data_IF_989445974786
#
_entry.id   IF_989445974786
#
_cell.length_a   1.000
_cell.length_b   1.000
_cell.length_c   1.000
_cell.angle_alpha   90.00
_cell.angle_beta   90.00
_cell.angle_gamma   90.00
#
_symmetry.space_group_name_H-M   'P 1'
#
loop_
_entity.id
_entity.type
_entity.pdbx_description
1 polymer ?
#
# COMPACT_ATOMS: atom_id res chain seq x y z
N UNK A 1 28.33 -39.06 -16.26
CA UNK A 1 27.08 -38.36 -14.64
C UNK A 1 26.51 -37.44 -15.36
N UNK A 2 25.55 -37.52 -16.46
CA UNK A 2 25.09 -36.21 -16.85
C UNK A 2 23.54 -36.14 -15.76
N UNK A 3 23.86 -34.64 -14.86
CA UNK A 3 22.65 -34.16 -14.29
C UNK A 3 21.27 -33.74 -14.94
N UNK A 4 20.43 -34.57 -15.10
CA UNK A 4 19.34 -34.33 -15.75
C UNK A 4 18.46 -32.74 -14.77
N UNK A 5 18.62 -31.26 -15.72
CA UNK A 5 17.84 -30.07 -14.86
C UNK A 5 16.29 -30.44 -15.37
N UNK A 6 15.54 -29.77 -14.51
CA UNK A 6 13.70 -30.36 -14.94
C UNK A 6 14.33 -29.15 -15.59
N UNK A 7 13.78 -29.11 -17.09
CA UNK A 7 13.55 -27.62 -17.97
C UNK A 7 11.69 -27.68 -17.34
N UNK A 8 11.56 -26.81 -16.58
CA UNK A 8 10.27 -26.08 -16.60
C UNK A 8 10.57 -25.01 -17.33
N UNK A 9 10.13 -25.73 -18.34
CA UNK A 9 9.84 -24.57 -19.66
C UNK A 9 8.62 -23.84 -19.64
N UNK A 10 8.06 -23.18 -18.50
CA UNK A 10 6.83 -22.52 -18.13
C UNK A 10 6.69 -21.67 -19.37
N UNK A 11 6.37 -21.51 -20.77
CA UNK A 11 6.13 -20.32 -21.43
C UNK A 11 4.41 -20.09 -20.34
N UNK A 12 4.37 -19.37 -19.59
CA UNK A 12 3.23 -18.28 -19.29
C UNK A 12 3.32 -17.68 -20.81
N UNK A 13 2.12 -17.73 -21.55
CA UNK A 13 1.60 -16.89 -22.75
C UNK A 13 1.78 -15.26 -21.98
N UNK A 14 2.31 -14.27 -22.18
CA UNK A 14 2.17 -13.36 -21.88
C UNK A 14 1.04 -12.68 -22.20
N UNK A 15 -0.35 -12.17 -21.78
CA UNK A 15 -1.23 -11.97 -21.89
C UNK A 15 -1.20 -10.68 -21.95
N UNK A 16 -1.03 -10.11 -23.05
CA UNK A 16 -0.50 -8.44 -23.42
C UNK A 16 -2.04 -8.24 -22.32
N UNK A 17 -1.80 -7.18 -21.07
CA UNK A 17 -2.38 -7.06 -20.87
C UNK A 17 -3.56 -6.07 -21.30
N UNK A 18 -5.20 -6.44 -21.68
CA UNK A 18 -5.83 -6.00 -22.24
C UNK A 18 -6.71 -4.83 -21.21
N UNK A 19 -6.18 -4.96 -20.21
CA UNK A 19 -6.49 -3.93 -18.90
C UNK A 19 -7.06 -2.50 -19.75
N UNK A 20 -7.80 -2.12 -20.60
CA UNK A 20 -8.06 -0.67 -20.92
C UNK A 20 -8.80 -0.06 -20.30
N UNK A 21 -7.92 0.70 -18.74
CA UNK A 21 -8.50 1.31 -17.91
C UNK A 21 -9.55 2.43 -18.45
N UNK A 22 -11.03 2.37 -18.36
CA UNK A 22 -11.77 3.30 -18.73
C UNK A 22 -11.12 4.91 -18.64
N UNK A 23 -11.37 5.92 -19.60
CA UNK A 23 -11.27 7.03 -19.43
C UNK A 23 -11.39 7.79 -17.72
N UNK A 24 -10.78 8.23 -16.93
CA UNK A 24 -10.98 8.51 -15.95
C UNK A 24 -11.14 7.80 -14.48
N UNK A 25 -10.42 6.83 -15.27
CA UNK A 25 -10.37 5.49 -13.96
C UNK A 25 -9.69 6.28 -12.95
N UNK A 26 -10.31 5.96 -11.49
CA UNK A 26 -10.13 6.48 -10.11
C UNK A 26 -8.53 5.77 -9.90
N UNK A 27 -7.64 6.71 -9.29
CA UNK A 27 -6.11 6.25 -8.88
C UNK A 27 -6.09 5.65 -7.33
N UNK A 28 -5.33 4.71 -6.90
CA UNK A 28 -5.21 3.96 -6.12
C UNK A 28 -3.76 4.10 -5.83
N UNK A 29 -3.40 4.96 -4.92
CA UNK A 29 -2.01 4.38 -4.37
C UNK A 29 -1.34 3.18 -3.48
N UNK A 30 -0.93 2.35 -4.17
CA UNK A 30 -0.09 1.31 -3.92
C UNK A 30 0.81 1.57 -2.80
N UNK A 31 1.21 1.64 -1.46
CA UNK A 31 2.10 2.18 -1.10
C UNK A 31 3.25 1.01 0.04
N UNK A 32 4.18 1.05 0.10
CA UNK A 32 5.31 0.22 -0.18
C UNK A 32 6.21 0.57 0.74
N UNK A 33 6.69 -0.09 1.88
CA UNK A 33 7.83 0.06 2.22
C UNK A 33 9.49 -1.14 2.20
N UNK A 34 10.19 -0.74 2.39
CA UNK A 34 11.53 -1.27 2.35
C UNK A 34 11.15 -2.77 3.53
N UNK A 35 11.46 -3.93 2.54
CA UNK A 35 11.30 -5.23 3.36
C UNK A 35 9.60 -5.71 3.42
N UNK A 36 8.48 -5.02 2.11
CA UNK A 36 7.27 -5.21 2.06
C UNK A 36 7.41 -6.13 0.66
N UNK A 37 6.59 -7.10 0.39
CA UNK A 37 6.14 -7.50 -0.44
C UNK A 37 4.97 -8.55 -1.34
N UNK A 38 4.02 -7.69 -1.20
CA UNK A 38 2.67 -7.98 -1.14
C UNK A 38 2.43 -6.72 -2.64
N UNK A 39 3.04 -6.14 -2.97
CA UNK A 39 2.96 -4.55 -3.91
C UNK A 39 2.40 -4.88 -5.26
N UNK A 40 2.75 -6.16 -6.11
CA UNK A 40 2.39 -6.69 -7.25
C UNK A 40 1.43 -7.06 -7.45
N UNK A 41 0.42 -7.97 -6.56
CA UNK A 41 -0.32 -8.85 -6.67
C UNK A 41 -1.62 -7.86 -6.08
N UNK A 42 -0.96 -6.97 -5.14
CA UNK A 42 -1.92 -5.52 -4.31
C UNK A 42 -2.23 -4.72 -5.89
N UNK A 43 -1.25 -4.44 -6.69
CA UNK A 43 -1.76 -3.80 -7.47
C UNK A 43 -2.17 -4.37 -9.05
N UNK A 44 -2.14 -5.52 -8.99
CA UNK A 44 -2.62 -6.26 -9.97
C UNK A 44 -4.36 -6.67 -9.48
N UNK A 45 -4.87 -6.91 -8.60
CA UNK A 45 -6.02 -6.83 -7.87
C UNK A 45 -6.68 -5.48 -8.03
N UNK A 46 -6.30 -4.26 -8.15
CA UNK A 46 -6.68 -2.88 -8.02
C UNK A 46 -6.91 -2.44 -10.02
N UNK A 47 -6.00 -3.21 -10.71
CA UNK A 47 -6.45 -3.12 -12.14
C UNK A 47 -7.41 -3.92 -12.51
N UNK A 48 -7.44 -5.08 -11.97
CA UNK A 48 -8.72 -6.03 -12.53
C UNK A 48 -9.97 -5.10 -11.71
N UNK A 49 -9.70 -4.40 -10.73
CA UNK A 49 -11.07 -4.06 -10.11
C UNK A 49 -11.01 -2.36 -11.03
N UNK A 50 -10.89 -2.12 -12.08
CA UNK A 50 -10.58 -1.00 -13.06
C UNK A 50 -10.15 0.36 -12.42
N UNK A 51 -9.29 0.08 -11.58
CA UNK A 51 -8.31 1.42 -10.61
C UNK A 51 -7.21 1.43 -11.55
N UNK A 52 -6.50 2.86 -11.41
CA UNK A 52 -5.41 3.16 -11.91
C UNK A 52 -4.37 2.88 -10.85
N UNK A 53 -3.44 1.88 -10.73
CA UNK A 53 -2.65 1.33 -9.44
C UNK A 53 -1.24 2.37 -9.72
N UNK A 54 -1.13 2.84 -8.90
CA UNK A 54 0.28 3.56 -8.96
C UNK A 54 1.20 2.92 -7.42
N UNK A 55 2.49 2.23 -7.92
CA UNK A 55 3.44 1.84 -7.12
C UNK A 55 4.41 3.21 -6.44
N UNK A 56 3.75 3.40 -4.95
CA UNK A 56 4.54 4.44 -4.25
C UNK A 56 5.47 4.16 -3.08
N UNK A 57 6.59 4.14 -2.95
CA UNK A 57 7.90 3.95 -1.80
C UNK A 57 7.54 5.00 -1.05
N UNK A 58 7.11 5.08 0.73
CA UNK A 58 7.49 5.69 1.60
C UNK A 58 8.68 7.13 1.32
N UNK A 59 9.77 6.22 0.42
CA UNK A 59 10.51 7.55 0.00
C UNK A 59 9.83 8.73 -0.60
N UNK A 60 9.09 8.00 -2.06
CA UNK A 60 8.11 8.93 -2.98
C UNK A 60 7.39 9.63 -2.09
N UNK A 61 7.18 9.41 -0.74
CA UNK A 61 5.71 10.12 -0.82
C UNK A 61 6.53 11.38 0.43
N UNK A 62 7.76 10.88 0.93
CA UNK A 62 8.68 11.89 1.67
C UNK A 62 9.75 13.08 0.81
N UNK A 63 10.12 12.53 -0.42
CA UNK A 63 10.57 13.68 -1.69
C UNK A 63 9.33 14.64 -2.24
N UNK A 64 7.79 13.99 -1.47
CA UNK A 64 6.59 15.14 -2.32
C UNK A 64 6.36 15.25 -3.81
N UNK A 65 6.94 14.76 -4.83
CA UNK A 65 7.04 14.75 -6.00
C UNK A 65 5.58 14.31 -6.86
N UNK A 66 4.53 13.17 -5.87
CA UNK A 66 3.79 12.94 -5.70
C UNK A 66 2.62 12.81 -4.76
N UNK A 67 1.49 13.56 -4.52
CA UNK A 67 0.82 13.56 -3.27
C UNK A 67 -0.55 12.90 -2.95
N UNK A 68 -0.92 12.71 -2.13
CA UNK A 68 -2.34 11.75 -1.42
C UNK A 68 -3.26 12.35 -1.93
N UNK A 69 -3.55 13.59 -2.67
CA UNK A 69 -4.20 14.50 -3.26
C UNK A 69 -4.99 13.96 -4.03
N UNK A 70 -4.50 13.82 -5.54
CA UNK A 70 -5.02 12.96 -6.62
C UNK A 70 -5.66 11.47 -6.29
N UNK A 71 -4.91 10.96 -5.57
CA UNK A 71 -5.76 9.63 -4.91
C UNK A 71 -7.28 9.34 -4.15
N UNK A 72 -8.06 8.15 -5.06
CA UNK A 72 -9.10 7.93 -4.01
C UNK A 72 -8.60 7.37 -2.89
N UNK A 73 -7.93 6.24 -3.49
CA UNK A 73 -7.76 4.96 -2.35
C UNK A 73 -6.38 5.24 -2.12
N UNK A 74 -5.98 4.59 -0.94
CA UNK A 74 -4.42 4.28 0.15
C UNK A 74 -4.21 2.91 0.21
N UNK A 75 -3.71 1.81 -0.34
CA UNK A 75 -3.45 0.34 0.07
C UNK A 75 -1.91 0.22 0.66
N UNK A 76 -2.31 -0.07 1.71
CA UNK A 76 -0.76 -0.17 2.45
C UNK A 76 -0.76 -2.30 2.01
N UNK A 77 0.49 -2.00 1.28
CA UNK A 77 0.75 -3.68 1.17
C UNK A 77 0.84 -4.88 2.12
N UNK A 78 1.24 -6.06 2.11
CA UNK A 78 1.78 -6.78 2.65
C UNK A 78 3.46 -6.96 2.80
N UNK A 79 3.50 -7.54 3.61
CA UNK A 79 5.17 -8.34 3.66
C UNK A 79 5.85 -7.83 5.14
N UNK A 80 7.34 -7.77 4.95
CA UNK A 80 7.71 -8.20 6.48
C UNK A 80 8.64 -6.51 6.39
N UNK A 81 8.13 -5.47 6.87
CA UNK A 81 9.00 -4.18 6.38
C UNK A 81 9.37 -4.05 7.84
N UNK A 82 11.25 -3.53 7.21
CA UNK A 82 12.51 -3.76 8.27
C UNK A 82 12.57 -4.46 8.76
N UNK A 83 12.08 -6.07 8.13
CA UNK A 83 12.19 -7.08 8.55
C UNK A 83 11.66 -7.80 9.82
N UNK A 84 10.76 -7.19 10.29
CA UNK A 84 9.79 -6.54 11.42
C UNK A 84 10.80 -7.15 12.66
N UNK A 85 11.92 -6.64 12.71
CA UNK A 85 12.98 -6.32 13.53
C UNK A 85 12.79 -6.12 14.84
N UNK A 86 12.20 -4.43 14.81
CA UNK A 86 11.71 -3.66 16.22
C UNK A 86 10.55 -3.82 16.76
N UNK A 87 9.65 -5.09 15.99
CA UNK A 87 8.21 -5.54 15.82
C UNK A 87 7.49 -4.81 14.76
N UNK A 88 6.58 -6.00 14.12
CA UNK A 88 6.01 -6.15 13.33
C UNK A 88 5.51 -4.52 12.96
N UNK A 89 5.70 -4.03 11.61
CA UNK A 89 5.16 -2.74 11.09
C UNK A 89 5.45 -1.50 12.03
N UNK A 90 6.15 -1.21 12.82
CA UNK A 90 6.62 -0.05 13.37
C UNK A 90 7.79 0.62 12.88
N UNK A 91 8.47 0.22 12.44
CA UNK A 91 9.41 0.88 11.58
C UNK A 91 8.78 1.90 10.51
N UNK A 92 7.81 1.45 9.84
CA UNK A 92 7.13 1.77 8.65
C UNK A 92 6.36 2.62 9.35
N UNK A 93 5.39 2.23 10.68
CA UNK A 93 4.44 3.40 11.08
C UNK A 93 5.59 4.44 12.12
N UNK A 94 7.23 4.31 12.73
CA UNK A 94 7.46 5.64 12.40
C UNK A 94 7.79 6.38 11.30
N UNK A 95 8.21 5.52 10.38
CA UNK A 95 8.39 6.68 9.19
C UNK A 95 7.11 7.28 8.64
N UNK A 96 6.13 7.01 8.76
CA UNK A 96 4.55 7.15 8.69
C UNK A 96 4.22 8.81 9.53
N UNK A 97 5.01 8.45 10.84
CA UNK A 97 4.30 9.39 11.79
C UNK A 97 5.38 10.54 11.80
N UNK A 98 6.53 10.76 11.96
CA UNK A 98 7.80 11.31 12.22
C UNK A 98 8.52 11.55 11.29
N UNK A 99 8.34 11.16 9.65
CA UNK A 99 8.10 12.25 8.63
C UNK A 99 7.76 13.12 8.40
N UNK A 100 7.97 14.60 8.70
CA UNK A 100 6.96 15.36 8.45
C UNK A 100 6.32 15.71 6.89
N UNK A 101 6.52 15.21 6.06
CA UNK A 101 5.81 15.48 4.61
C UNK A 101 5.26 14.23 4.56
N UNK A 102 5.31 13.13 4.92
CA UNK A 102 4.21 11.47 5.09
C UNK A 102 3.82 12.14 5.85
N UNK A 103 3.98 12.34 7.08
CA UNK A 103 2.74 12.78 8.28
C UNK A 103 1.24 13.33 7.58
N UNK A 104 1.90 14.87 7.23
CA UNK A 104 1.01 15.46 6.47
C UNK A 104 -0.03 15.07 5.47
N UNK A 105 0.49 14.52 4.28
CA UNK A 105 -0.01 13.78 3.46
C UNK A 105 -0.83 13.16 3.75
N UNK A 106 -0.34 12.16 5.05
CA UNK A 106 -1.21 10.96 5.35
C UNK A 106 -2.35 11.66 6.24
N UNK A 107 -2.11 12.49 6.92
CA UNK A 107 -3.25 12.98 7.66
C UNK A 107 -4.60 13.99 6.84
N UNK A 108 -3.73 14.73 5.98
CA UNK A 108 -5.03 15.22 4.53
C UNK A 108 -5.59 14.43 3.82
N UNK A 109 -5.11 13.27 3.65
CA UNK A 109 -5.82 11.98 2.97
C UNK A 109 -6.78 11.19 3.81
N UNK A 110 -6.63 11.25 5.09
CA UNK A 110 -7.47 10.49 6.17
C UNK A 110 -8.46 11.17 6.50
N UNK A 111 -8.74 12.76 6.51
CA UNK A 111 -9.61 13.82 6.75
C UNK A 111 -10.57 13.80 5.26
N UNK A 112 -10.19 13.40 4.29
CA UNK A 112 -10.91 13.50 2.93
C UNK A 112 -12.34 12.55 3.52
N UNK A 113 -13.84 12.75 2.84
CA UNK A 113 -14.78 12.22 2.81
C UNK A 113 -14.88 11.28 1.97
N UNK A 114 -14.04 11.86 0.83
CA UNK A 114 -14.13 10.91 -0.88
C UNK A 114 -12.57 9.77 -0.96
N UNK A 115 -12.42 9.76 0.26
CA UNK A 115 -11.35 8.47 0.43
C UNK A 115 -11.68 7.05 0.73
N UNK A 116 -11.21 6.38 0.07
CA UNK A 116 -10.88 4.66 1.20
C UNK A 116 -9.16 4.57 1.36
N UNK A 117 -9.62 3.55 2.32
CA UNK A 117 -7.91 3.12 2.80
C UNK A 117 -8.08 1.66 2.91
N UNK A 118 -7.14 0.61 2.78
CA UNK A 118 -6.92 -0.77 3.06
C UNK A 118 -5.48 -1.32 3.42
N UNK A 119 -5.64 -1.67 4.61
CA UNK A 119 -4.40 -2.72 4.60
C UNK A 119 -4.79 -4.10 4.83
N UNK A 120 -3.41 -4.71 4.07
CA UNK A 120 -3.61 -6.09 4.36
C UNK A 120 -2.46 -7.03 5.36
N UNK A 121 -2.48 -7.52 5.97
CA UNK A 121 -1.15 -8.42 6.72
C UNK A 121 -0.22 -7.19 7.44
N UNK A 122 0.60 -6.93 7.19
CA UNK A 122 1.31 -5.72 7.54
C UNK A 122 0.86 -4.68 7.49
N UNK A 123 0.21 -4.10 6.51
CA UNK A 123 -0.57 -2.80 6.18
C UNK A 123 -1.48 -2.45 6.88
N UNK A 124 -2.18 -3.90 7.17
CA UNK A 124 -3.56 -3.84 8.54
C UNK A 124 -2.59 -3.35 10.08
N UNK A 125 -1.96 -4.04 10.16
CA UNK A 125 -0.61 -3.70 11.20
C UNK A 125 -0.19 -2.14 11.47
N UNK A 126 0.13 -1.30 10.39
CA UNK A 126 0.44 -0.08 10.19
C UNK A 126 -0.70 0.58 10.28
N UNK A 127 -2.11 0.49 9.71
CA UNK A 127 -3.35 0.81 10.01
C UNK A 127 -3.64 1.16 11.35
N UNK A 128 -3.39 0.00 12.27
CA UNK A 128 -4.12 -0.45 13.47
C UNK A 128 -2.65 1.18 14.40
N UNK A 129 -1.80 1.12 13.75
CA UNK A 129 -0.93 2.20 14.42
C UNK A 129 -0.72 3.38 14.02
N UNK A 130 -1.15 3.39 13.52
CA UNK A 130 -1.89 4.84 12.64
C UNK A 130 -3.37 5.34 13.06
N UNK A 131 -4.01 4.75 13.87
CA UNK A 131 -5.14 4.97 14.35
C UNK A 131 -6.42 5.00 13.27
N UNK A 132 -6.32 4.45 12.28
CA UNK A 132 -6.77 4.25 10.85
C UNK A 132 -7.77 3.46 10.66
N UNK A 133 -8.37 2.21 12.23
CA UNK A 133 -9.01 1.17 12.34
C UNK A 133 -10.08 1.76 13.63
N UNK A 134 -11.32 1.77 12.39
CA UNK A 134 -12.65 2.40 13.87
C UNK A 134 -12.51 1.65 14.96
N UNK A 135 -11.88 0.38 15.26
CA UNK A 135 -12.37 -0.40 16.34
C UNK A 135 -11.16 -0.73 17.16
N UNK A 136 -10.09 0.44 16.99
CA UNK A 136 -9.05 0.57 18.30
C UNK A 136 -9.41 -0.09 19.83
N UNK A 137 -8.41 0.01 20.95
CA UNK A 137 -8.64 0.42 22.53
C UNK A 137 -8.36 2.04 22.12
N UNK A 138 -9.06 2.76 21.87
CA UNK A 138 -9.52 4.56 21.50
C UNK A 138 -10.53 4.91 20.76
N UNK A 139 -10.82 3.94 20.24
CA UNK A 139 -12.46 4.57 19.95
C UNK A 139 -13.44 4.39 20.75
N UNK A 140 -13.05 4.75 21.80
CA UNK A 140 -14.58 5.44 22.44
C UNK A 140 -14.20 7.00 22.26
N UNK A 141 -15.31 7.27 21.68
CA UNK A 141 -16.39 8.67 21.68
C UNK A 141 -15.96 9.32 23.17
N UNK A 142 -15.20 10.15 23.03
CA UNK A 142 -15.32 11.30 24.33
C UNK A 142 -16.46 12.11 23.55
N UNK A 143 -17.64 11.37 24.37
CA UNK A 143 -19.00 12.16 24.28
C UNK A 143 -18.87 13.39 25.24
N UNK A 144 -18.88 14.13 25.36
CA UNK A 144 -18.92 15.46 26.59
C UNK A 144 -18.63 16.40 26.48
#
# INVERSE_FOLDING_TARGET
>A
SSRCTPLIHATIPSPKPQWQLASGAPMVAVVREEGSNGDREMASAFRLAGFQAWDLTMTDLAKGSIGLEQFRGVAFVGGFSYADTLGSAKGWAATAKFQPTVAAQLKKFYERSDTFSLGVCNGCQLAHRLQWVPFGPGAVAEEA
#
